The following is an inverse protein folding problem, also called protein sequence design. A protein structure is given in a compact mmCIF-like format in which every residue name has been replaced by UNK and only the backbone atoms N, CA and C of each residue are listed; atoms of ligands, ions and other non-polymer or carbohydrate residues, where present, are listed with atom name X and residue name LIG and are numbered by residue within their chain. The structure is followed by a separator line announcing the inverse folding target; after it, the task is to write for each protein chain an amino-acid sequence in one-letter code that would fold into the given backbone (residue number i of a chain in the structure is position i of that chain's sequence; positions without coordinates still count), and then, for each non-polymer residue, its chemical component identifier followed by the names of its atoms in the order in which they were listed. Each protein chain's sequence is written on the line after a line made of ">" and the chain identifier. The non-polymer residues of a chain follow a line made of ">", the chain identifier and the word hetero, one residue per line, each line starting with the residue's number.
data_IF_421646746494
#
_entry.id   IF_421646746494
#
_cell.length_a   1.000
_cell.length_b   1.000
_cell.length_c   1.000
_cell.angle_alpha   90.00
_cell.angle_beta   90.00
_cell.angle_gamma   90.00
#
_symmetry.space_group_name_H-M   'P 1'
#
loop_
_entity.id
_entity.type
_entity.pdbx_description
1 polymer ?
#
# COMPACT_ATOMS: atom_id res chain seq x y z
N UNK A 1 -63.10 -65.85 11.82
CA UNK A 1 -62.92 -64.93 13.22
C UNK A 1 -61.43 -64.85 13.38
N UNK A 2 -60.83 -63.99 13.65
CA UNK A 2 -59.87 -63.20 14.19
C UNK A 2 -58.60 -62.99 12.95
N UNK A 3 -58.23 -61.75 12.84
CA UNK A 3 -57.04 -60.60 11.62
C UNK A 3 -55.65 -61.69 12.07
N UNK A 4 -54.71 -61.67 11.06
CA UNK A 4 -53.22 -61.73 11.17
C UNK A 4 -52.86 -60.70 10.22
N UNK A 5 -51.98 -59.97 10.53
CA UNK A 5 -51.96 -58.77 9.84
C UNK A 5 -50.63 -59.45 8.91
N UNK A 6 -50.42 -59.44 7.72
CA UNK A 6 -49.32 -59.29 6.48
C UNK A 6 -48.11 -58.21 6.55
N UNK A 7 -46.96 -58.52 6.91
CA UNK A 7 -45.89 -57.65 6.87
C UNK A 7 -45.32 -57.84 5.38
N UNK A 8 -45.98 -56.92 4.71
CA UNK A 8 -45.31 -57.15 3.17
C UNK A 8 -44.81 -55.80 2.50
N UNK A 9 -43.02 -55.92 2.68
CA UNK A 9 -42.26 -55.59 1.73
C UNK A 9 -42.80 -55.49 0.10
N UNK A 10 -42.59 -55.01 -0.48
CA UNK A 10 -42.26 -54.73 -1.87
C UNK A 10 -41.19 -54.07 -2.39
N UNK A 11 -39.93 -54.34 -3.06
CA UNK A 11 -39.08 -54.15 -4.44
C UNK A 11 -39.80 -54.17 -5.37
N UNK A 12 -39.44 -53.12 -5.94
CA UNK A 12 -39.36 -52.93 -7.47
C UNK A 12 -39.34 -51.20 -7.99
N UNK A 13 -38.02 -50.75 -8.79
CA UNK A 13 -37.65 -50.01 -9.65
C UNK A 13 -38.91 -49.73 -10.22
N UNK A 14 -38.87 -48.01 -10.43
CA UNK A 14 -38.81 -47.58 -11.81
C UNK A 14 -39.40 -46.20 -12.32
N UNK A 15 -38.13 -44.60 -11.92
CA UNK A 15 -38.71 -43.85 -13.09
C UNK A 15 -37.27 -43.11 -12.61
N UNK A 16 -36.44 -42.80 -14.26
CA UNK A 16 -35.40 -42.69 -14.72
C UNK A 16 -35.68 -40.64 -14.65
N UNK A 17 -34.58 -40.05 -14.26
CA UNK A 17 -34.51 -38.46 -14.67
C UNK A 17 -32.90 -38.48 -15.01
N UNK A 18 -32.06 -38.59 -15.45
CA UNK A 18 -31.13 -38.52 -15.47
C UNK A 18 -30.01 -37.20 -15.50
N UNK A 19 -30.01 -36.46 -14.51
CA UNK A 19 -28.98 -35.71 -13.76
C UNK A 19 -27.34 -35.56 -13.52
N UNK A 20 -26.62 -35.24 -14.73
CA UNK A 20 -25.07 -35.80 -15.17
C UNK A 20 -25.02 -34.35 -14.26
N UNK A 21 -23.81 -34.78 -13.06
CA UNK A 21 -23.08 -34.22 -12.72
C UNK A 21 -22.13 -33.34 -13.72
N UNK A 22 -22.09 -32.01 -13.79
CA UNK A 22 -21.12 -31.11 -14.23
C UNK A 22 -19.49 -31.36 -13.48
N UNK A 23 -18.74 -31.22 -14.38
CA UNK A 23 -17.60 -30.84 -13.66
C UNK A 23 -17.29 -29.47 -13.28
N UNK A 24 -16.71 -29.15 -12.40
CA UNK A 24 -16.02 -27.93 -12.17
C UNK A 24 -15.54 -27.14 -13.16
N UNK A 25 -15.23 -26.21 -13.64
CA UNK A 25 -14.79 -25.40 -14.45
C UNK A 25 -13.17 -25.47 -14.27
N UNK A 26 -13.00 -26.61 -15.35
CA UNK A 26 -11.02 -26.10 -15.71
C UNK A 26 -10.60 -24.91 -16.40
N UNK A 27 -10.20 -24.70 -15.54
CA UNK A 27 -9.79 -23.06 -15.48
C UNK A 27 -8.46 -23.77 -16.67
N UNK A 28 -7.99 -23.43 -17.85
CA UNK A 28 -7.49 -23.81 -18.66
C UNK A 28 -5.64 -23.65 -18.12
N UNK A 29 -5.14 -24.76 -18.35
CA UNK A 29 -4.19 -24.62 -17.97
C UNK A 29 -2.88 -23.80 -18.43
N UNK A 30 -2.50 -22.64 -17.38
CA UNK A 30 -1.79 -21.71 -17.75
C UNK A 30 -0.75 -22.31 -18.34
N UNK A 31 -0.19 -21.88 -19.78
CA UNK A 31 0.92 -22.42 -20.89
C UNK A 31 2.32 -21.51 -20.06
N UNK A 32 2.84 -22.29 -19.52
CA UNK A 32 4.18 -21.66 -18.56
C UNK A 32 4.82 -21.70 -19.58
N UNK A 33 4.86 -20.02 -20.21
CA UNK A 33 5.49 -19.21 -20.66
C UNK A 33 7.22 -19.99 -20.98
N UNK A 34 7.65 -20.40 -21.68
CA UNK A 34 9.63 -20.02 -21.19
C UNK A 34 10.03 -18.78 -21.32
N UNK A 35 10.75 -19.18 -20.21
CA UNK A 35 11.60 -17.50 -19.93
C UNK A 35 12.21 -16.94 -21.22
N UNK A 36 13.06 -17.61 -22.15
CA UNK A 36 13.26 -16.79 -23.20
C UNK A 36 11.80 -15.96 -24.01
N UNK A 37 10.27 -16.73 -23.97
CA UNK A 37 9.45 -15.70 -24.40
C UNK A 37 9.17 -14.56 -23.59
N UNK A 38 9.06 -14.82 -22.29
CA UNK A 38 8.93 -13.74 -21.50
C UNK A 38 10.40 -12.79 -21.76
N UNK A 39 11.49 -13.17 -21.80
CA UNK A 39 12.57 -12.21 -22.33
C UNK A 39 12.36 -11.63 -23.73
N UNK A 40 12.26 -12.18 -24.74
CA UNK A 40 11.53 -11.20 -25.74
C UNK A 40 10.60 -10.49 -25.76
N UNK A 41 9.60 -10.59 -25.08
CA UNK A 41 7.88 -9.79 -25.27
C UNK A 41 9.01 -8.87 -24.12
N UNK A 42 9.83 -8.80 -22.88
CA UNK A 42 10.44 -7.61 -21.83
C UNK A 42 11.44 -6.85 -23.45
N UNK A 43 12.09 -7.90 -24.36
CA UNK A 43 12.87 -6.76 -25.15
C UNK A 43 12.08 -5.91 -26.47
N UNK A 44 11.37 -6.70 -26.89
CA UNK A 44 9.61 -5.94 -27.49
C UNK A 44 9.10 -5.08 -27.03
N UNK A 45 8.70 -5.04 -25.83
CA UNK A 45 8.06 -3.56 -25.29
C UNK A 45 8.89 -2.92 -24.49
N UNK A 46 10.18 -2.97 -24.38
CA UNK A 46 11.64 -2.07 -24.15
C UNK A 46 12.00 -1.26 -25.61
N UNK A 47 11.98 -1.70 -26.73
CA UNK A 47 12.44 -1.76 -27.90
C UNK A 47 11.55 -1.25 -28.70
N UNK A 48 10.20 -1.18 -28.77
CA UNK A 48 8.92 -0.59 -29.44
C UNK A 48 9.09 1.03 -29.55
N UNK A 49 10.04 1.55 -30.19
CA UNK A 49 9.89 2.76 -30.46
C UNK A 49 8.72 2.94 -31.53
N UNK A 50 7.85 3.37 -30.63
CA UNK A 50 6.70 3.67 -31.91
C UNK A 50 5.62 4.89 -30.20
N UNK A 51 4.48 5.97 -31.34
CA UNK A 51 4.22 6.88 -30.68
C UNK A 51 2.94 6.86 -29.70
N UNK A 52 3.11 7.50 -28.51
CA UNK A 52 1.94 7.50 -27.28
C UNK A 52 0.81 7.08 -28.16
N UNK A 53 0.33 5.97 -28.60
CA UNK A 53 -1.09 5.58 -28.24
C UNK A 53 -0.75 4.30 -28.17
N UNK A 54 -1.86 3.62 -27.09
CA UNK A 54 -1.51 2.49 -26.71
C UNK A 54 -2.00 0.76 -27.86
N UNK A 55 -0.86 -0.03 -27.49
CA UNK A 55 -1.25 -1.29 -28.40
C UNK A 55 -2.73 -1.67 -27.36
N UNK A 56 -3.73 -2.49 -28.59
CA UNK A 56 -5.00 -2.80 -28.66
C UNK A 56 -5.45 -2.54 -26.95
N UNK A 57 -5.46 -1.76 -26.32
CA UNK A 57 -5.66 -1.82 -24.62
C UNK A 57 -7.05 -1.91 -24.19
N UNK A 58 -8.42 -2.36 -25.13
CA UNK A 58 -9.79 -2.16 -25.19
C UNK A 58 -9.85 -3.52 -23.73
N UNK A 59 -9.06 -4.78 -24.28
CA UNK A 59 -9.07 -6.01 -23.32
C UNK A 59 -8.77 -6.36 -22.24
N UNK A 60 -7.83 -5.48 -22.07
CA UNK A 60 -6.68 -5.25 -20.63
C UNK A 60 -7.47 -4.10 -19.49
N UNK A 61 -7.87 -3.16 -20.20
CA UNK A 61 -8.50 -1.81 -19.47
C UNK A 61 -9.85 -2.29 -18.87
N UNK A 62 -10.55 -3.70 -19.21
CA UNK A 62 -11.81 -3.78 -18.97
C UNK A 62 -11.55 -4.73 -16.99
N UNK A 63 -10.47 -5.18 -17.04
CA UNK A 63 -9.90 -5.11 -15.45
C UNK A 63 -8.63 -3.71 -14.86
N UNK A 64 -8.67 -2.47 -15.48
CA UNK A 64 -8.62 -1.37 -14.27
C UNK A 64 -7.34 -1.16 -14.09
N UNK A 65 -6.16 -1.94 -14.46
CA UNK A 65 -4.84 -1.38 -14.38
C UNK A 65 -3.87 -1.44 -16.01
N UNK A 66 -3.42 -0.22 -16.00
CA UNK A 66 -2.62 -0.14 -17.19
C UNK A 66 -1.74 -0.94 -17.96
N UNK A 67 -1.90 -1.30 -19.20
CA UNK A 67 -0.70 -2.20 -19.76
C UNK A 67 0.82 -2.00 -19.29
N UNK A 68 1.46 -3.81 -18.97
CA UNK A 68 2.39 -3.37 -18.22
C UNK A 68 3.60 -2.81 -18.72
N UNK A 69 4.72 -1.97 -17.76
CA UNK A 69 5.33 -1.39 -18.65
C UNK A 69 6.48 -1.82 -18.92
N UNK A 70 7.56 -1.25 -19.55
CA UNK A 70 8.96 -1.76 -19.82
C UNK A 70 9.63 -1.95 -18.44
N UNK A 71 10.64 -3.00 -18.13
CA UNK A 71 11.27 -3.37 -17.05
C UNK A 71 11.83 -2.06 -16.29
N UNK A 72 12.28 -1.31 -16.66
CA UNK A 72 12.74 -0.10 -15.97
C UNK A 72 12.38 0.87 -15.74
N UNK A 73 10.81 0.83 -15.36
CA UNK A 73 9.97 2.33 -15.11
C UNK A 73 9.04 1.77 -14.31
N UNK A 74 8.84 3.19 -13.49
CA UNK A 74 7.78 2.73 -12.45
C UNK A 74 8.83 1.90 -11.22
N UNK A 75 7.76 1.05 -10.33
CA UNK A 75 8.36 0.71 -9.00
C UNK A 75 9.07 -1.08 -9.32
N UNK A 76 9.00 -1.53 -10.41
CA UNK A 76 9.51 -2.64 -10.80
C UNK A 76 10.90 -2.58 -10.68
N UNK A 77 11.60 -1.49 -10.65
CA UNK A 77 13.64 -1.78 -10.47
C UNK A 77 13.68 -1.74 -9.11
N UNK A 78 12.66 -0.98 -8.38
CA UNK A 78 12.54 -0.77 -7.01
C UNK A 78 12.42 -2.01 -6.17
N UNK A 79 11.52 -3.13 -6.33
CA UNK A 79 10.92 -4.49 -5.88
C UNK A 79 12.68 -5.23 -6.41
N UNK A 80 13.18 -4.98 -7.48
CA UNK A 80 13.62 -6.60 -7.94
C UNK A 80 15.03 -5.91 -7.08
N UNK A 81 15.34 -5.23 -6.38
CA UNK A 81 16.40 -5.02 -5.92
C UNK A 81 16.36 -4.67 -4.36
N UNK A 82 14.78 -5.28 -3.74
CA UNK A 82 14.36 -5.57 -2.81
C UNK A 82 15.27 -6.72 -1.89
N UNK A 83 15.73 -7.57 -2.79
CA UNK A 83 16.99 -8.61 -1.89
C UNK A 83 17.75 -7.87 -1.51
N UNK A 84 18.49 -6.99 -1.60
CA UNK A 84 19.60 -6.40 -1.83
C UNK A 84 19.38 -4.84 -0.55
N UNK A 85 17.93 -4.38 -1.01
CA UNK A 85 17.62 -3.38 -0.21
C UNK A 85 16.90 -3.57 1.37
N UNK A 86 15.85 -4.55 0.96
CA UNK A 86 15.35 -4.52 2.55
C UNK A 86 15.75 -6.29 2.94
N UNK A 87 16.69 -7.13 2.43
CA UNK A 87 17.48 -8.43 3.22
C UNK A 87 18.33 -8.17 3.74
N UNK A 88 19.11 -7.71 2.51
CA UNK A 88 20.63 -7.59 2.62
C UNK A 88 21.23 -6.86 4.09
N UNK A 89 20.49 -5.36 3.87
CA UNK A 89 20.78 -4.91 5.35
C UNK A 89 20.84 -5.41 6.47
N UNK A 90 19.61 -5.84 6.89
CA UNK A 90 19.02 -6.57 8.33
C UNK A 90 20.24 -7.79 8.29
N UNK A 91 20.47 -8.62 7.39
CA UNK A 91 21.27 -9.90 7.47
C UNK A 91 22.84 -9.23 7.74
N UNK A 92 23.04 -8.16 7.37
CA UNK A 92 24.38 -7.74 7.64
C UNK A 92 24.64 -7.34 9.13
N UNK A 93 23.30 -6.66 9.33
CA UNK A 93 23.50 -6.08 11.01
C UNK A 93 23.73 -7.17 12.07
N UNK A 94 22.84 -8.58 11.53
CA UNK A 94 22.30 -9.40 12.90
C UNK A 94 23.57 -10.57 12.64
N UNK A 95 24.11 -10.36 11.51
CA UNK A 95 25.92 -11.35 11.34
C UNK A 95 26.61 -10.76 12.40
N UNK A 96 26.58 -9.38 12.71
CA UNK A 96 27.67 -8.67 13.49
C UNK A 96 27.38 -9.51 15.32
N UNK A 97 26.26 -10.00 15.48
CA UNK A 97 25.91 -10.39 16.65
C UNK A 97 27.01 -11.74 17.52
N UNK A 98 26.99 -11.71 18.71
CA UNK A 98 27.47 -13.19 18.74
C UNK A 98 26.58 -14.31 17.96
N UNK A 99 27.11 -15.81 18.45
CA UNK A 99 26.47 -17.13 17.88
C UNK A 99 25.19 -17.00 18.62
N UNK A 100 25.50 -16.89 19.94
CA UNK A 100 24.38 -16.94 20.93
C UNK A 100 23.19 -15.62 20.94
N UNK A 101 23.37 -14.74 20.05
CA UNK A 101 22.61 -13.71 19.86
C UNK A 101 21.76 -14.13 18.06
N UNK A 102 22.59 -15.04 17.34
CA UNK A 102 22.31 -15.04 16.19
C UNK A 102 21.24 -16.29 16.56
N UNK A 103 21.66 -17.28 17.21
CA UNK A 103 20.74 -18.10 17.42
C UNK A 103 18.73 -17.76 17.79
N UNK A 104 19.12 -16.40 18.87
CA UNK A 104 18.01 -16.30 19.44
C UNK A 104 17.42 -15.10 18.44
N UNK A 105 17.79 -14.71 17.13
CA UNK A 105 17.41 -14.39 16.45
C UNK A 105 16.89 -15.49 15.36
N UNK A 106 17.68 -16.53 14.95
CA UNK A 106 16.70 -17.24 14.37
C UNK A 106 15.56 -17.73 14.56
N UNK A 107 15.48 -18.09 16.01
CA UNK A 107 13.99 -18.37 16.56
C UNK A 107 12.91 -17.39 16.40
N UNK A 108 13.34 -16.32 16.58
CA UNK A 108 12.39 -14.89 16.76
C UNK A 108 12.07 -14.81 15.15
N UNK A 109 13.02 -15.01 14.21
CA UNK A 109 12.52 -14.94 12.49
C UNK A 109 11.90 -16.37 12.68
N UNK A 110 11.86 -17.20 12.90
CA UNK A 110 11.45 -18.33 12.94
C UNK A 110 9.51 -18.23 13.09
N UNK A 111 9.75 -17.76 14.30
CA UNK A 111 8.31 -17.41 14.85
C UNK A 111 7.55 -16.56 14.34
N UNK A 112 8.24 -15.27 13.73
CA UNK A 112 7.56 -13.82 12.95
C UNK A 112 7.54 -14.22 11.46
N UNK A 113 8.21 -15.58 10.65
CA UNK A 113 7.61 -16.10 9.90
C UNK A 113 6.50 -17.65 10.07
N UNK A 114 6.47 -17.71 10.61
CA UNK A 114 4.88 -18.61 11.31
C UNK A 114 3.55 -17.68 11.16
N UNK A 115 3.72 -16.85 12.08
CA UNK A 115 2.97 -15.47 12.16
C UNK A 115 2.34 -14.83 10.40
N UNK A 116 3.59 -14.19 9.81
CA UNK A 116 3.53 -13.92 8.47
C UNK A 116 2.74 -15.07 8.06
N UNK A 117 2.85 -16.30 7.53
CA UNK A 117 2.46 -17.52 7.11
C UNK A 117 0.48 -17.93 7.45
N UNK A 118 0.61 -17.40 8.81
CA UNK A 118 -0.92 -17.36 9.84
C UNK A 118 -1.55 -16.01 8.93
N UNK A 119 -1.24 -14.86 8.93
CA UNK A 119 -1.55 -13.72 8.18
C UNK A 119 -2.43 -14.14 6.77
N UNK A 120 -1.35 -14.81 5.91
CA UNK A 120 -2.14 -14.78 4.64
C UNK A 120 -2.89 -16.09 4.45
N UNK A 121 -2.51 -16.90 5.21
CA UNK A 121 -3.73 -17.71 5.36
C UNK A 121 -5.12 -17.72 6.02
N UNK A 122 -5.27 -16.67 6.85
CA UNK A 122 -6.23 -15.66 6.88
C UNK A 122 -6.75 -15.31 6.09
N UNK A 123 -6.00 -14.31 5.42
CA UNK A 123 -7.07 -13.82 4.00
C UNK A 123 -7.56 -14.72 3.57
N UNK A 124 -6.75 -16.11 3.13
CA UNK A 124 -7.55 -16.72 1.96
C UNK A 124 -8.78 -17.03 2.41
N UNK A 125 -8.87 -16.93 3.88
CA UNK A 125 -10.52 -17.82 4.35
C UNK A 125 -11.40 -16.95 3.96
N UNK A 126 -11.14 -15.13 3.89
CA UNK A 126 -11.93 -14.40 3.94
C UNK A 126 -12.15 -14.09 2.26
N UNK A 127 -11.04 -14.62 1.25
CA UNK A 127 -11.23 -14.19 0.19
C UNK A 127 -11.94 -15.46 -0.45
N UNK A 128 -12.13 -16.49 0.12
CA UNK A 128 -13.32 -17.69 -0.19
C UNK A 128 -14.71 -17.68 0.09
N UNK A 129 -14.81 -16.10 0.80
CA UNK A 129 -16.08 -15.80 1.33
C UNK A 129 -16.77 -14.41 0.55
N UNK A 130 -16.13 -14.62 -0.64
CA UNK A 130 -16.14 -13.19 -0.87
C UNK A 130 -16.87 -12.87 -2.06
N UNK A 131 -16.67 -14.31 -2.94
CA UNK A 131 -17.70 -14.53 -4.03
C UNK A 131 -18.89 -14.70 -5.09
N UNK A 132 -19.30 -13.38 -4.91
CA UNK A 132 -20.33 -13.14 -6.10
C UNK A 132 -19.37 -12.63 -7.56
N UNK A 133 -19.64 -13.31 -8.89
CA UNK A 133 -19.71 -13.62 -10.09
C UNK A 133 -18.56 -12.88 -10.89
N UNK A 134 -17.73 -11.70 -10.27
CA UNK A 134 -17.03 -10.76 -10.76
C UNK A 134 -15.44 -10.14 -9.91
N UNK A 135 -14.75 -12.03 -9.96
CA UNK A 135 -13.62 -11.92 -9.69
C UNK A 135 -12.63 -11.19 -10.37
N UNK A 136 -12.42 -9.94 -9.81
CA UNK A 136 -10.76 -9.34 -10.49
C UNK A 136 -9.64 -9.74 -9.71
N UNK A 137 -8.60 -9.73 -10.94
CA UNK A 137 -7.25 -10.70 -10.47
C UNK A 137 -6.77 -10.35 -9.08
N UNK A 138 -6.56 -9.63 -8.09
CA UNK A 138 -6.47 -8.88 -7.67
C UNK A 138 -7.00 -8.69 -6.27
N UNK A 139 -8.35 -9.99 -6.28
CA UNK A 139 -9.29 -10.25 -4.82
C UNK A 139 -8.96 -11.47 -4.87
N UNK A 140 -7.98 -12.39 -3.96
CA UNK A 140 -7.77 -13.86 -4.26
C UNK A 140 -6.86 -14.02 -3.00
N UNK A 141 -6.48 -15.57 -3.45
CA UNK A 141 -4.73 -16.02 -2.67
C UNK A 141 -3.84 -15.06 -2.49
N UNK A 142 -2.57 -14.31 -1.62
CA UNK A 142 -2.09 -14.08 -1.50
C UNK A 142 -1.12 -15.40 -2.53
N UNK A 143 -0.21 -13.92 -3.54
CA UNK A 143 0.45 -14.81 -4.58
C UNK A 143 1.44 -15.16 -3.88
N UNK A 144 2.71 -15.67 -4.66
CA UNK A 144 4.39 -16.03 -4.10
C UNK A 144 5.21 -15.13 -3.88
N UNK A 145 5.17 -14.10 -4.40
CA UNK A 145 6.10 -12.84 -3.65
C UNK A 145 5.30 -12.20 -2.71
N UNK A 146 3.78 -12.02 -2.55
CA UNK A 146 3.75 -11.86 -1.14
C UNK A 146 3.76 -12.57 -0.19
N UNK A 147 3.55 -13.62 -0.14
CA UNK A 147 4.25 -14.87 0.69
C UNK A 147 6.05 -14.71 1.10
N UNK A 148 6.72 -13.92 -0.10
CA UNK A 148 7.75 -13.50 0.20
C UNK A 148 8.22 -12.56 1.26
N UNK A 149 7.46 -11.71 1.10
CA UNK A 149 6.89 -10.48 2.01
C UNK A 149 6.76 -10.86 3.40
N UNK A 150 5.81 -11.27 3.12
CA UNK A 150 5.10 -11.88 4.83
C UNK A 150 6.16 -13.21 5.66
N UNK A 151 6.31 -13.90 5.32
CA UNK A 151 7.46 -15.00 5.36
C UNK A 151 8.96 -14.86 5.48
N UNK A 152 9.55 -13.99 5.11
CA UNK A 152 11.12 -13.79 4.97
C UNK A 152 10.89 -12.22 5.10
N UNK A 153 11.10 -11.06 3.84
CA UNK A 153 11.38 -9.99 4.05
C UNK A 153 10.57 -9.03 5.67
N UNK A 154 9.31 -9.29 6.05
CA UNK A 154 9.08 -8.80 7.19
C UNK A 154 9.20 -9.15 8.32
N UNK A 155 9.94 -10.64 8.42
CA UNK A 155 10.60 -11.46 9.29
C UNK A 155 11.65 -10.67 10.01
N UNK A 156 11.95 -10.72 8.43
CA UNK A 156 13.67 -10.14 8.97
C UNK A 156 13.79 -9.00 9.41
N UNK A 157 12.89 -7.78 8.65
CA UNK A 157 12.97 -6.32 9.15
C UNK A 157 12.65 -6.16 10.28
N UNK A 158 11.69 -6.82 11.39
CA UNK A 158 11.32 -6.92 12.65
C UNK A 158 12.65 -7.89 13.51
N UNK A 159 12.74 -9.15 13.37
CA UNK A 159 14.16 -9.84 13.82
C UNK A 159 15.22 -8.69 14.05
N UNK A 160 15.55 -7.85 13.00
CA UNK A 160 16.53 -6.72 12.94
C UNK A 160 16.26 -5.64 14.06
N UNK A 161 15.16 -5.32 14.82
CA UNK A 161 15.13 -4.68 15.79
C UNK A 161 15.83 -4.92 17.06
N UNK A 162 15.86 -6.46 17.18
CA UNK A 162 16.56 -6.73 17.90
C UNK A 162 18.15 -6.72 18.41
N UNK A 163 18.84 -6.08 17.16
CA UNK A 163 20.04 -5.47 17.13
C UNK A 163 19.80 -4.19 18.08
N UNK A 164 19.24 -3.30 18.37
CA UNK A 164 18.72 -2.65 19.10
C UNK A 164 20.02 -2.93 20.71
N UNK A 165 19.80 -4.17 21.27
CA UNK A 165 20.29 -5.38 22.71
C UNK A 165 21.50 -5.36 22.12
N UNK A 166 22.05 -5.34 20.95
CA UNK A 166 23.58 -5.60 20.86
C UNK A 166 24.99 -4.58 20.86
N UNK A 167 24.86 -4.59 21.82
CA UNK A 167 26.23 -3.32 21.92
C UNK A 167 27.67 -3.17 20.82
N UNK A 168 27.90 -4.74 20.56
CA UNK A 168 28.30 -4.72 19.14
C UNK A 168 28.17 -4.41 17.50
N UNK A 169 26.68 -4.24 18.28
CA UNK A 169 25.49 -3.71 16.83
C UNK A 169 25.54 -2.26 16.45
N UNK A 170 24.63 -2.07 17.81
CA UNK A 170 24.08 -0.32 18.35
C UNK A 170 24.88 -0.25 19.38
N UNK A 171 26.35 0.55 19.22
CA UNK A 171 27.29 1.12 20.91
C UNK A 171 26.48 1.71 21.33
N UNK A 172 25.28 2.71 20.73
CA UNK A 172 24.82 3.34 20.92
C UNK A 172 23.49 3.35 21.12
N UNK A 173 23.00 2.81 21.91
CA UNK A 173 21.10 2.47 22.05
C UNK A 173 19.97 3.71 21.88
N UNK A 174 20.59 4.57 23.00
CA UNK A 174 19.49 5.94 23.14
C UNK A 174 19.81 6.54 22.19
N UNK A 175 20.94 7.23 21.46
CA UNK A 175 21.13 7.81 20.42
C UNK A 175 20.44 7.17 19.13
N UNK A 176 20.83 6.11 19.09
CA UNK A 176 20.06 5.39 17.79
C UNK A 176 18.38 5.25 18.07
N UNK A 177 17.64 5.51 19.51
CA UNK A 177 16.30 5.46 19.50
C UNK A 177 16.09 7.28 18.92
N UNK A 178 16.90 7.87 19.13
CA UNK A 178 16.59 8.93 19.24
C UNK A 178 16.62 9.44 17.58
N UNK A 179 17.62 8.71 16.86
CA UNK A 179 17.91 9.09 15.83
C UNK A 179 17.05 8.65 14.69
N UNK A 180 16.44 7.36 15.51
CA UNK A 180 15.51 6.63 14.51
C UNK A 180 14.03 7.19 14.12
N UNK A 181 13.68 8.18 15.45
CA UNK A 181 12.21 9.00 15.45
C UNK A 181 12.87 10.37 14.37
N UNK A 182 14.04 10.98 14.65
CA UNK A 182 14.17 11.76 13.74
C UNK A 182 14.39 11.28 12.20
N UNK A 183 14.75 10.01 11.96
CA UNK A 183 14.70 9.70 10.51
C UNK A 183 13.21 9.38 10.07
N UNK A 184 12.56 8.80 10.62
CA UNK A 184 10.99 8.74 10.73
C UNK A 184 10.00 9.94 10.58
N UNK A 185 10.39 11.05 11.29
CA UNK A 185 9.91 12.35 10.98
C UNK A 185 10.03 12.98 9.73
N UNK A 186 11.38 12.75 9.32
CA UNK A 186 11.86 13.26 7.40
C UNK A 186 11.27 12.10 6.58
N UNK A 187 11.20 11.03 7.31
CA UNK A 187 10.70 10.34 5.95
C UNK A 187 9.33 10.05 5.22
N UNK A 188 8.82 9.69 6.84
CA UNK A 188 7.45 9.85 6.87
C UNK A 188 7.02 11.46 6.51
N UNK A 189 7.00 11.88 6.96
CA UNK A 189 6.52 13.87 7.52
C UNK A 189 6.90 14.37 6.49
N UNK A 190 8.16 14.14 6.21
CA UNK A 190 8.39 14.86 4.75
C UNK A 190 8.37 14.46 3.32
N UNK A 191 9.69 13.40 3.29
CA UNK A 191 9.30 12.41 2.09
C UNK A 191 7.78 11.75 1.41
N UNK A 192 7.04 11.00 2.65
CA UNK A 192 6.26 10.61 2.07
C UNK A 192 4.89 11.56 2.11
N UNK A 193 4.62 12.28 3.55
CA UNK A 193 3.15 13.04 3.33
C UNK A 193 3.53 14.34 3.04
N UNK A 194 4.67 15.02 2.72
CA UNK A 194 4.67 16.67 1.73
C UNK A 194 4.29 16.21 0.51
N UNK A 195 5.83 15.77 0.45
CA UNK A 195 6.43 15.22 -1.23
C UNK A 195 5.70 14.13 -1.44
N UNK A 196 5.44 12.86 -1.49
CA UNK A 196 4.51 12.03 -2.68
C UNK A 196 3.36 12.14 -2.38
N UNK A 197 2.32 12.53 -1.40
CA UNK A 197 1.20 12.51 -1.07
C UNK A 197 0.86 13.97 -1.76
N UNK A 198 1.19 15.11 -0.62
CA UNK A 198 0.38 16.36 -1.22
C UNK A 198 0.94 17.13 -1.84
N UNK A 199 2.32 17.27 -2.09
CA UNK A 199 2.47 17.21 -3.91
C UNK A 199 1.98 16.62 -5.00
N UNK A 200 2.70 15.66 -5.27
CA UNK A 200 2.94 14.57 -6.41
C UNK A 200 1.53 14.01 -6.37
N UNK A 201 0.96 13.58 -5.25
CA UNK A 201 -0.70 12.99 -5.52
C UNK A 201 -1.49 14.25 -5.89
N UNK A 202 -1.65 15.23 -5.03
CA UNK A 202 -2.61 16.11 -5.08
C UNK A 202 -2.49 17.32 -5.44
N UNK A 203 -1.60 18.05 -5.60
CA UNK A 203 -1.00 19.33 -6.43
C UNK A 203 -1.02 20.00 -5.35
N UNK A 204 -1.16 20.24 -4.18
CA UNK A 204 -0.99 20.66 -3.18
C UNK A 204 -0.55 22.34 -2.98
N UNK A 205 0.31 22.33 -3.97
CA UNK A 205 1.59 23.83 -4.11
C UNK A 205 2.12 23.59 -5.24
N UNK A 206 2.39 24.85 -5.93
CA UNK A 206 3.16 24.13 -7.20
C UNK A 206 4.91 25.15 -7.00
N UNK A 207 6.00 24.55 -7.34
CA UNK A 207 6.97 24.31 -7.31
C UNK A 207 7.96 25.42 -8.56
N UNK A 208 9.02 25.26 -9.45
CA UNK A 208 9.65 25.70 -9.99
C UNK A 208 10.18 24.65 -10.52
N UNK A 209 10.66 24.46 -11.84
CA UNK A 209 11.41 22.90 -12.23
C UNK A 209 12.82 22.26 -11.31
N UNK A 210 13.68 23.06 -11.24
CA UNK A 210 14.83 22.30 -10.12
C UNK A 210 14.17 22.17 -9.00
N UNK A 211 13.07 22.61 -8.54
CA UNK A 211 12.96 22.61 -6.88
C UNK A 211 12.11 21.32 -6.86
N UNK A 212 10.80 21.40 -8.29
CA UNK A 212 10.49 19.57 -8.44
C UNK A 212 11.20 18.81 -8.61
N UNK A 213 12.43 18.90 -9.51
CA UNK A 213 13.05 17.29 -9.13
C UNK A 213 13.92 17.33 -8.05
N UNK A 214 13.87 18.28 -7.55
CA UNK A 214 14.64 18.04 -5.39
C UNK A 214 13.82 17.65 -5.12
N UNK A 215 12.71 18.02 -4.77
CA UNK A 215 11.60 17.25 -3.92
C UNK A 215 11.18 16.00 -4.77
N UNK A 216 11.47 15.86 -5.82
CA UNK A 216 11.28 14.20 -6.91
C UNK A 216 12.56 13.16 -6.07
N UNK A 217 13.70 13.48 -5.99
CA UNK A 217 14.76 13.46 -4.94
C UNK A 217 14.51 12.77 -3.75
N UNK A 218 14.15 13.81 -2.71
CA UNK A 218 13.39 13.49 -1.75
C UNK A 218 12.44 13.00 -1.31
N UNK A 219 11.11 12.59 -2.39
CA UNK A 219 10.28 11.71 -2.50
C UNK A 219 10.89 9.89 -1.91
N UNK A 220 11.71 9.86 -2.99
CA UNK A 220 11.96 8.35 -2.61
C UNK A 220 12.96 7.92 -1.56
N UNK A 221 13.46 9.02 -0.39
CA UNK A 221 14.14 8.26 1.06
C UNK A 221 12.37 8.16 1.56
N UNK A 222 11.08 8.30 1.27
CA UNK A 222 10.36 7.73 1.63
C UNK A 222 10.26 5.66 1.53
N UNK A 223 10.88 5.07 1.06
CA UNK A 223 11.38 4.09 0.76
C UNK A 223 9.66 3.24 0.36
N UNK A 224 9.34 3.80 -0.92
CA UNK A 224 7.68 3.99 -1.01
C UNK A 224 7.87 3.57 -2.60
N UNK A 225 8.76 3.50 -3.19
CA UNK A 225 8.92 4.13 -4.99
C UNK A 225 9.22 5.75 -5.24
N UNK A 226 8.75 5.65 -6.62
CA UNK A 226 8.92 7.19 -7.03
C UNK A 226 7.81 7.93 -7.20
N UNK A 227 7.93 9.24 -6.95
CA UNK A 227 6.77 9.97 -6.80
C UNK A 227 5.52 10.02 -7.96
N UNK A 228 5.90 9.67 -9.64
CA UNK A 228 4.99 9.50 -10.11
C UNK A 228 4.38 7.95 -10.13
N UNK A 229 4.83 6.99 -10.27
CA UNK A 229 4.25 5.37 -9.33
C UNK A 229 3.10 6.14 -7.83
N UNK A 230 3.71 5.97 -7.17
CA UNK A 230 3.19 6.55 -5.79
C UNK A 230 2.00 7.78 -6.24
N UNK A 231 2.09 8.41 -6.87
CA UNK A 231 1.07 9.58 -7.13
C UNK A 231 0.35 8.80 -7.75
N UNK A 232 0.02 8.12 -8.84
CA UNK A 232 -0.62 7.77 -9.74
C UNK A 232 -1.48 6.38 -9.22
N UNK A 233 -1.20 5.33 -8.67
CA UNK A 233 -1.90 4.96 -7.48
C UNK A 233 -2.72 5.24 -5.86
N UNK A 234 -2.02 6.72 -5.44
CA UNK A 234 -3.18 7.09 -4.57
C UNK A 234 -4.18 7.69 -5.12
N UNK A 235 -4.05 8.52 -6.67
CA UNK A 235 -5.17 9.21 -7.70
C UNK A 235 -6.28 8.40 -7.97
N UNK A 236 -5.73 7.44 -8.31
CA UNK A 236 -6.69 5.47 -8.29
C UNK A 236 -7.51 5.55 -7.04
N UNK A 237 -6.85 5.53 -5.99
CA UNK A 237 -7.54 4.85 -4.87
C UNK A 237 -8.34 5.93 -4.49
N UNK A 238 -8.11 7.68 -4.80
CA UNK A 238 -9.05 8.70 -4.39
C UNK A 238 -10.22 8.69 -5.03
N UNK A 239 -10.03 8.26 -6.23
CA UNK A 239 -11.04 8.30 -7.58
C UNK A 239 -12.13 6.64 -7.28
N UNK A 240 -11.75 5.54 -6.73
CA UNK A 240 -12.17 4.05 -6.77
C UNK A 240 -12.34 3.63 -5.54
N UNK A 241 -12.72 4.90 -4.42
CA UNK A 241 -12.07 4.29 -3.01
C UNK A 241 -13.00 3.03 -2.52
N UNK A 242 -12.40 1.87 -2.05
CA UNK A 242 -13.49 1.09 -1.77
C UNK A 242 -14.37 0.64 -3.02
N UNK A 243 -14.77 1.09 -3.94
CA UNK A 243 -15.71 0.81 -4.94
C UNK A 243 -15.66 -0.18 -6.03
N UNK A 244 -14.38 0.11 -6.16
CA UNK A 244 -14.11 -0.23 -7.88
C UNK A 244 -12.86 -1.19 -6.88
N UNK A 245 -12.28 -2.56 -7.91
CA UNK A 245 -11.17 -3.26 -8.56
C UNK A 245 -10.32 -1.67 -8.78
N UNK A 246 -10.05 -0.84 -9.26
CA UNK A 246 -9.28 0.37 -9.02
C UNK A 246 -8.94 1.02 -7.85
N UNK A 247 -9.26 0.56 -7.08
CA UNK A 247 -8.94 1.09 -5.98
C UNK A 247 -7.78 -0.28 -5.25
N UNK A 248 -6.27 -0.16 -5.57
CA UNK A 248 -5.30 -0.63 -5.26
C UNK A 248 -4.85 -1.02 -4.16
N UNK A 249 -5.99 -0.71 -3.43
CA UNK A 249 -5.22 -1.33 -1.74
C UNK A 249 -6.80 -1.43 -0.60
N UNK A 250 -8.29 -1.68 -1.44
CA UNK A 250 -9.26 -1.54 -0.76
C UNK A 250 -9.58 -3.07 0.26
N UNK A 251 -9.11 -2.92 1.34
CA UNK A 251 -9.58 -4.68 2.25
C UNK A 251 -10.60 -4.98 2.09
N UNK A 252 -11.62 -3.69 1.73
CA UNK A 252 -13.12 -5.10 1.86
C UNK A 252 -13.17 -5.52 0.11
N UNK A 253 -12.59 -4.82 -0.92
CA UNK A 253 -12.76 -5.53 -2.12
C UNK A 253 -11.95 -7.13 -2.85
N UNK A 254 -9.98 -6.32 -2.24
CA UNK A 254 -9.38 -7.52 -2.24
C UNK A 254 -8.89 -8.13 -1.48
N UNK A 255 -9.19 -7.95 0.63
CA UNK A 255 -8.74 -8.90 0.91
C UNK A 255 -7.71 -7.83 2.25
N UNK A 256 -7.24 -8.20 3.34
CA UNK A 256 -6.63 -7.71 4.08
C UNK A 256 -5.15 -7.65 3.86
N UNK A 257 -4.80 -8.83 3.15
CA UNK A 257 -3.20 -8.68 3.01
C UNK A 257 -3.08 -8.55 1.56
N UNK A 258 -3.84 -8.22 0.81
CA UNK A 258 -3.69 -8.37 -0.42
C UNK A 258 -3.76 -6.69 -0.66
N UNK A 259 -4.64 -5.79 0.29
CA UNK A 259 -4.32 -4.41 0.16
C UNK A 259 -3.01 -4.15 1.11
N UNK A 260 -3.03 -4.99 2.03
CA UNK A 260 -1.34 -4.31 2.55
C UNK A 260 0.16 -4.19 1.87
N UNK A 261 -0.38 -5.58 0.92
CA UNK A 261 0.58 -5.67 0.26
C UNK A 261 0.76 -5.58 -1.46
N UNK A 262 0.10 -4.60 -2.13
CA UNK A 262 -1.04 -4.50 -3.47
C UNK A 262 -0.20 -4.21 -4.32
N UNK A 263 1.03 -3.61 -3.51
CA UNK A 263 2.44 -3.61 -5.04
C UNK A 263 3.09 -4.68 -5.46
N UNK A 264 2.61 -6.08 -5.15
CA UNK A 264 3.18 -7.14 -5.05
C UNK A 264 1.98 -8.19 -5.61
N UNK A 265 0.69 -7.56 -5.59
CA UNK A 265 -0.69 -8.35 -5.63
C UNK A 265 -0.80 -8.53 -7.30
N UNK A 266 -1.51 -9.84 -7.45
CA UNK A 266 -2.00 -10.17 -9.03
C UNK A 266 -2.05 -11.33 -8.82
N UNK A 267 -2.94 -11.70 -9.66
CA UNK A 267 -3.14 -13.30 -10.31
C UNK A 267 -2.42 -14.21 -10.90
N UNK A 268 -1.70 -13.04 -12.11
CA UNK A 268 -0.63 -13.21 -13.09
C UNK A 268 0.44 -12.20 -13.17
N UNK A 269 1.24 -12.77 -13.80
CA UNK A 269 2.97 -11.86 -13.35
C UNK A 269 2.42 -10.51 -14.36
N UNK A 270 1.82 -10.79 -15.42
CA UNK A 270 1.14 -9.51 -16.16
C UNK A 270 0.62 -8.55 -14.98
N UNK A 271 -0.18 -8.99 -14.38
CA UNK A 271 -1.27 -8.23 -13.33
C UNK A 271 -0.31 -7.72 -12.63
N UNK A 272 0.81 -8.53 -11.27
CA UNK A 272 1.95 -8.01 -10.66
C UNK A 272 2.86 -6.57 -11.61
N UNK A 273 2.97 -6.91 -12.65
CA UNK A 273 3.74 -5.89 -13.43
C UNK A 273 2.59 -4.48 -14.12
N UNK A 274 1.25 -4.92 -14.28
CA UNK A 274 0.82 -3.84 -13.86
C UNK A 274 0.49 -3.06 -13.15
N UNK A 275 0.16 -3.74 -11.76
CA UNK A 275 0.50 -2.79 -10.37
C UNK A 275 1.97 -2.02 -9.95
N UNK A 276 3.08 -2.38 -10.56
CA UNK A 276 3.72 -1.93 -10.50
C UNK A 276 4.44 -0.42 -11.39
N UNK A 277 3.84 -0.89 -12.10
CA UNK A 277 3.43 0.51 -13.40
C UNK A 277 3.27 1.66 -12.98
N UNK A 278 3.55 3.26 -13.44
CA UNK A 278 2.76 3.75 -13.49
C UNK A 278 1.45 3.89 -14.46
N UNK A 279 0.66 4.71 -13.79
CA UNK A 279 -1.06 4.52 -14.46
C UNK A 279 -1.00 5.88 -14.82
N UNK A 280 -0.58 5.72 -16.18
CA UNK A 280 -0.89 7.07 -17.39
C UNK A 280 -2.22 7.79 -17.33
N UNK A 281 -3.19 6.91 -17.12
CA UNK A 281 -4.73 7.59 -16.38
C UNK A 281 -4.65 8.69 -15.70
N UNK A 282 -3.81 8.43 -14.53
CA UNK A 282 -3.36 8.65 -12.85
C UNK A 282 -2.00 9.98 -13.05
N UNK A 283 -1.15 9.46 -13.69
CA UNK A 283 -0.19 10.36 -13.77
C UNK A 283 0.00 11.84 -12.95
N UNK A 284 0.70 11.63 -12.27
CA UNK A 284 0.75 13.19 -11.75
C UNK A 284 1.32 14.18 -13.24
N UNK A 285 0.56 14.96 -13.80
CA UNK A 285 1.32 15.33 -14.90
C UNK A 285 1.58 16.43 -14.85
N UNK A 286 1.22 17.45 -13.51
CA UNK A 286 1.85 18.98 -13.05
C UNK A 286 3.75 18.19 -13.00
N UNK A 287 4.26 17.29 -12.86
CA UNK A 287 5.04 16.51 -12.31
C UNK A 287 6.14 16.03 -13.49
N UNK A 288 5.15 15.49 -13.99
CA UNK A 288 5.55 14.52 -15.41
C UNK A 288 6.56 15.02 -16.41
N UNK A 289 7.59 14.57 -15.98
CA UNK A 289 9.13 15.66 -17.16
C UNK A 289 9.92 14.15 -17.59
N UNK A 290 10.49 14.36 -18.11
CA UNK A 290 11.58 12.92 -18.48
C UNK A 290 12.79 13.08 -17.35
N UNK A 291 12.47 13.98 -16.92
CA UNK A 291 13.58 13.94 -15.73
C UNK A 291 13.70 13.30 -14.27
N UNK A 292 12.11 13.36 -14.37
CA UNK A 292 10.97 13.29 -13.16
C UNK A 292 10.86 11.41 -13.20
N UNK A 293 10.30 11.11 -14.41
CA UNK A 293 10.41 9.88 -14.67
C UNK A 293 11.73 8.83 -14.39
N UNK A 294 12.68 9.67 -14.80
CA UNK A 294 14.36 8.86 -14.49
C UNK A 294 14.04 8.76 -13.23
N UNK A 295 14.01 9.85 -11.90
CA UNK A 295 14.12 9.54 -11.06
C UNK A 295 13.27 8.99 -10.22
N UNK A 296 11.63 8.54 -10.81
CA UNK A 296 10.77 7.56 -10.44
C UNK A 296 11.42 6.13 -10.57
N UNK A 297 12.01 5.69 -11.80
CA UNK A 297 12.22 5.01 -12.16
C UNK A 297 13.82 4.28 -11.23
N UNK A 298 14.24 5.58 -10.34
CA UNK A 298 15.98 5.06 -9.86
C UNK A 298 15.03 5.43 -8.68
N UNK A 299 14.32 5.31 -8.12
CA UNK A 299 13.82 5.46 -6.51
C UNK A 299 14.37 4.50 -5.41
N UNK A 300 14.83 3.06 -6.16
CA UNK A 300 15.88 2.70 -5.27
C UNK A 300 17.06 3.11 -4.81
N UNK A 301 17.19 4.02 -5.17
CA UNK A 301 18.79 4.30 -5.39
C UNK A 301 19.24 5.28 -4.09
N UNK A 302 18.14 5.95 -3.81
CA UNK A 302 18.18 7.16 -3.08
C UNK A 302 18.11 6.26 -1.12
N UNK A 303 17.69 5.42 -1.18
CA UNK A 303 17.36 4.53 0.00
C UNK A 303 19.04 3.42 0.21
N UNK A 304 19.51 3.24 -1.14
CA UNK A 304 20.84 2.67 -1.29
C UNK A 304 22.03 3.74 -0.42
N UNK A 305 21.89 5.38 -1.72
CA UNK A 305 22.97 5.65 -0.94
C UNK A 305 22.95 6.31 0.29
N UNK A 306 21.61 6.36 0.99
CA UNK A 306 21.47 6.65 2.47
C UNK A 306 21.90 5.37 3.41
N UNK A 307 21.48 4.27 2.93
CA UNK A 307 22.15 3.03 3.70
C UNK A 307 23.68 3.53 3.66
N UNK A 308 24.47 3.02 2.18
CA UNK A 308 25.79 3.21 2.49
C UNK A 308 26.19 4.84 3.39
N UNK A 309 25.74 5.81 3.38
CA UNK A 309 26.10 6.84 4.00
C UNK A 309 26.28 6.75 5.06
N UNK A 310 24.94 6.10 6.13
CA UNK A 310 24.92 6.27 7.01
C UNK A 310 25.81 4.99 7.73
N UNK A 311 26.02 4.25 7.05
CA UNK A 311 27.19 3.12 7.46
C UNK A 311 28.62 3.72 7.81
N UNK A 312 28.62 4.48 6.24
CA UNK A 312 30.31 4.62 6.20
C UNK A 312 30.33 6.21 7.44
N UNK A 313 29.50 6.23 7.77
CA UNK A 313 29.88 7.58 9.00
C UNK A 313 29.38 7.45 10.44
N UNK A 314 28.47 6.19 10.44
CA UNK A 314 28.19 5.60 11.79
C UNK A 314 28.30 4.71 12.37
N UNK A 315 28.49 3.88 11.17
CA UNK A 315 29.02 2.43 11.33
C UNK A 315 27.86 1.45 10.90
N UNK A 316 27.75 0.32 11.70
CA UNK A 316 26.44 -0.31 12.20
C UNK A 316 25.61 0.51 12.84
N UNK A 317 25.47 1.33 13.82
CA UNK A 317 24.47 1.97 14.67
C UNK A 317 23.92 3.12 13.67
N UNK A 318 24.39 3.45 12.38
CA UNK A 318 23.78 4.41 11.65
C UNK A 318 23.67 3.55 10.62
N UNK A 319 23.66 2.66 9.93
CA UNK A 319 23.13 1.49 9.09
C UNK A 319 21.79 0.97 9.70
N UNK A 320 21.86 0.60 10.87
CA UNK A 320 20.38 0.31 11.43
C UNK A 320 19.67 1.07 11.66
N UNK A 321 19.78 2.68 12.18
CA UNK A 321 18.84 3.99 12.33
C UNK A 321 18.01 3.90 10.92
N UNK A 322 19.12 4.05 9.90
CA UNK A 322 18.64 4.67 8.28
C UNK A 322 17.46 3.00 7.51
N UNK A 323 18.27 1.74 7.94
CA UNK A 323 17.25 0.93 7.36
C UNK A 323 16.25 0.67 8.20
N UNK A 324 16.34 0.71 9.75
CA UNK A 324 15.35 0.75 10.24
C UNK A 324 13.86 1.55 10.32
N UNK A 325 14.10 2.67 9.77
CA UNK A 325 13.39 3.87 9.96
C UNK A 325 12.40 3.68 8.64
N UNK A 326 13.24 2.96 7.50
CA UNK A 326 12.75 3.06 6.35
C UNK A 326 12.16 1.55 6.34
N UNK A 327 11.88 0.52 6.42
CA UNK A 327 11.50 -0.29 6.14
C UNK A 327 9.59 -0.14 7.30
N UNK A 328 10.03 0.41 8.81
CA UNK A 328 9.32 0.54 9.89
C UNK A 328 7.79 1.68 9.37
N UNK A 329 8.76 2.66 8.52
CA UNK A 329 8.10 3.69 8.00
C UNK A 329 7.36 3.05 6.54
N UNK A 330 7.70 2.26 5.97
CA UNK A 330 7.14 1.67 4.79
C UNK A 330 5.96 1.00 5.37
N UNK A 331 6.07 -0.16 6.34
CA UNK A 331 5.07 -0.83 6.82
C UNK A 331 3.99 -0.11 7.55
N UNK A 332 4.51 1.16 8.16
CA UNK A 332 3.06 1.52 9.03
C UNK A 332 2.09 2.60 8.10
N UNK A 333 2.74 3.02 6.66
CA UNK A 333 1.97 3.58 5.67
C UNK A 333 1.39 2.59 4.97
N UNK A 334 1.83 1.68 4.30
CA UNK A 334 1.19 0.51 4.16
C UNK A 334 -0.07 0.03 5.02
N UNK A 335 -0.32 -0.14 6.00
CA UNK A 335 -0.80 -0.54 7.29
C UNK A 335 -2.01 -0.07 7.40
N UNK A 336 -1.22 1.44 7.43
CA UNK A 336 -2.59 2.66 7.17
C UNK A 336 -3.69 2.41 6.37
N UNK A 337 -3.13 2.04 5.06
CA UNK A 337 -4.40 2.26 3.91
C UNK A 337 -5.35 0.87 4.85
N UNK A 338 -5.06 0.00 5.16
CA UNK A 338 -5.41 -1.44 5.41
C UNK A 338 -6.28 -1.00 6.85
N UNK A 339 -5.86 -0.40 7.93
CA UNK A 339 -6.97 0.15 8.95
C UNK A 339 -8.08 1.23 8.82
N UNK A 340 -7.73 2.24 7.82
CA UNK A 340 -8.69 3.13 7.34
C UNK A 340 -9.83 3.15 6.37
N UNK A 341 -9.69 1.71 5.68
CA UNK A 341 -10.53 0.90 5.12
C UNK A 341 -11.12 -0.40 5.32
N UNK A 342 -11.55 -0.59 6.66
CA UNK A 342 -11.77 -1.39 7.32
C UNK A 342 -13.15 -2.09 6.44
N UNK A 343 -13.14 -3.33 6.23
CA UNK A 343 -14.66 -4.39 6.06
C UNK A 343 -16.00 -4.14 6.64
N UNK A 344 -16.83 -3.91 5.51
CA UNK A 344 -18.46 -3.49 5.86
C UNK A 344 -18.86 -2.17 5.39
N UNK A 345 -19.71 -2.43 4.36
CA UNK A 345 -20.23 -1.62 3.43
C UNK A 345 -21.05 -0.46 4.70
N UNK A 346 -21.27 0.94 3.89
CA UNK A 346 -22.07 1.97 4.57
C UNK A 346 -23.21 2.06 5.59
N UNK A 347 -23.31 1.28 5.25
CA UNK A 347 -25.05 0.81 5.57
C UNK A 347 -25.26 0.42 7.52
N UNK A 348 -24.42 -0.01 7.96
CA UNK A 348 -24.30 -0.05 9.41
C UNK A 348 -24.32 0.80 10.43
N UNK A 349 -23.83 1.98 9.64
CA UNK A 349 -23.43 3.53 10.45
C UNK A 349 -24.54 3.43 12.11
N UNK A 350 -26.02 3.13 11.67
CA UNK A 350 -27.19 3.71 12.45
C UNK A 350 -27.06 2.82 14.15
N UNK A 351 -26.32 1.70 14.39
CA UNK A 351 -26.97 0.47 15.55
C UNK A 351 -25.43 0.53 16.29
N UNK A 352 -24.06 0.85 16.10
CA UNK A 352 -23.22 0.53 17.44
C UNK A 352 -22.36 0.74 17.93
N UNK A 353 -22.66 2.23 18.14
CA UNK A 353 -21.33 2.94 18.70
C UNK A 353 -20.71 2.36 20.32
N UNK A 354 -19.63 1.22 20.12
CA UNK A 354 -18.79 0.48 20.92
C UNK A 354 -17.62 0.22 20.15
N UNK A 355 -16.77 0.93 20.06
CA UNK A 355 -15.07 0.81 20.32
C UNK A 355 -14.81 -0.13 21.65
N UNK A 356 -14.54 -1.82 20.79
CA UNK A 356 -13.58 -2.11 21.38
C UNK A 356 -12.61 -2.78 21.11
N UNK A 357 -12.00 -1.38 21.39
CA UNK A 357 -9.96 -1.57 21.84
C UNK A 357 -9.88 -1.40 23.50
N UNK A 358 -8.99 -2.35 23.94
CA UNK A 358 -8.57 -1.99 25.60
C UNK A 358 -7.27 -1.40 25.10
N UNK A 359 -7.36 -0.25 25.10
CA UNK A 359 -6.03 0.62 24.89
C UNK A 359 -5.80 2.10 24.75
N UNK A 360 -7.43 2.75 24.85
CA UNK A 360 -7.35 4.42 24.83
C UNK A 360 -6.77 4.69 22.97
N UNK A 361 -6.27 3.80 22.22
CA UNK A 361 -5.98 4.35 21.19
C UNK A 361 -7.00 4.62 20.10
N UNK A 362 -7.61 6.05 19.87
CA UNK A 362 -8.61 5.87 18.96
C UNK A 362 -8.07 5.61 17.47
N UNK A 363 -8.56 4.97 16.84
CA UNK A 363 -8.25 4.90 15.11
C UNK A 363 -9.09 6.01 14.42
N UNK A 364 -8.68 6.38 13.38
CA UNK A 364 -8.65 7.67 12.57
C UNK A 364 -9.97 7.92 11.73
N UNK A 365 -10.36 7.37 11.05
CA UNK A 365 -11.39 6.90 10.71
C UNK A 365 -12.93 6.71 11.37
N UNK A 366 -13.96 7.20 11.26
CA UNK A 366 -14.89 6.84 11.98
C UNK A 366 -16.31 7.48 11.04
N UNK A 367 -15.87 7.99 10.43
CA UNK A 367 -17.34 8.64 9.38
C UNK A 367 -17.19 8.71 7.35
N UNK A 368 -16.05 7.76 7.14
CA UNK A 368 -15.78 8.20 5.59
C UNK A 368 -17.68 8.32 4.71
N UNK A 369 -17.65 9.36 3.89
CA UNK A 369 -18.60 9.17 3.46
C UNK A 369 -18.65 9.50 1.57
N UNK A 370 -16.92 9.37 2.08
CA UNK A 370 -16.89 9.65 0.42
C UNK A 370 -15.88 8.26 0.10
N UNK A 371 -15.74 6.97 1.09
CA UNK A 371 -15.58 6.05 0.98
C UNK A 371 -16.31 5.05 1.58
N UNK A 372 -16.37 3.46 1.18
CA UNK A 372 -17.41 2.78 1.32
C UNK A 372 -17.02 1.85 1.78
N UNK A 373 -16.54 2.02 3.35
CA UNK A 373 -15.66 1.52 4.65
C UNK A 373 -16.19 1.40 5.72
N UNK A 374 -16.66 0.52 6.62
CA UNK A 374 -16.81 0.25 8.09
C UNK A 374 -16.28 -0.70 8.98
N UNK A 375 -16.25 -0.57 10.20
CA UNK A 375 -15.86 -0.78 11.28
C UNK A 375 -16.23 -2.58 11.14
N UNK A 376 -16.30 -4.06 10.88
CA UNK A 376 -16.14 -5.44 11.32
C UNK A 376 -15.66 -6.26 10.19
N UNK A 377 -14.64 -7.09 10.31
CA UNK A 377 -14.30 -7.40 12.02
C UNK A 377 -13.41 -6.78 12.45
N UNK A 378 -13.41 -6.50 13.90
CA UNK A 378 -12.81 -5.85 14.71
C UNK A 378 -11.36 -7.24 14.98
N UNK A 379 -11.35 -8.48 14.93
CA UNK A 379 -10.80 -9.02 15.22
C UNK A 379 -9.63 -9.72 14.05
N UNK A 380 -8.62 -9.04 13.84
CA UNK A 380 -7.50 -9.61 13.09
C UNK A 380 -6.44 -9.57 13.86
N UNK A 381 -6.37 -10.95 13.83
CA UNK A 381 -5.39 -11.89 14.50
C UNK A 381 -4.37 -11.43 15.82
N UNK A 382 -4.39 -11.86 16.93
CA UNK A 382 -3.32 -11.66 17.90
C UNK A 382 -2.10 -12.13 17.68
N UNK A 383 -2.07 -11.86 16.48
CA UNK A 383 -0.42 -12.81 16.09
C UNK A 383 0.76 -11.45 16.38
N UNK A 384 2.11 -11.66 16.75
CA UNK A 384 2.81 -10.43 16.96
C UNK A 384 2.66 -9.63 15.45
N UNK A 385 3.04 -9.93 14.35
CA UNK A 385 3.81 -9.30 13.49
C UNK A 385 2.11 -7.85 13.07
N UNK A 386 0.78 -8.46 13.76
CA UNK A 386 -0.25 -8.23 13.87
C UNK A 386 -0.75 -7.02 14.45
N UNK A 387 -0.58 -7.20 15.44
CA UNK A 387 -0.16 -6.30 16.70
C UNK A 387 0.66 -5.16 16.81
N UNK A 388 2.33 -5.66 15.49
CA UNK A 388 3.36 -4.47 15.80
C UNK A 388 2.61 -3.60 15.03
N UNK A 389 2.35 -3.73 13.73
CA UNK A 389 1.70 -3.05 12.59
C UNK A 389 0.36 -2.48 13.14
N UNK A 390 -0.32 -2.58 13.56
CA UNK A 390 -1.38 -1.71 14.42
C UNK A 390 -0.79 -0.76 15.14
N UNK A 391 0.27 -1.18 16.43
CA UNK A 391 0.54 -0.22 16.90
C UNK A 391 1.34 0.70 16.48
N UNK A 392 2.09 0.76 15.51
CA UNK A 392 3.38 1.03 14.73
C UNK A 392 2.76 2.39 14.02
N UNK A 393 1.81 2.40 13.18
CA UNK A 393 0.70 2.63 12.27
C UNK A 393 -0.07 3.87 13.08
N UNK A 394 -0.04 3.23 14.10
CA UNK A 394 -0.94 4.53 15.62
C UNK A 394 -0.61 5.25 16.02
N UNK A 395 1.02 4.91 16.29
CA UNK A 395 1.93 5.86 16.77
C UNK A 395 2.64 7.19 15.46
N UNK A 396 2.73 6.39 14.00
CA UNK A 396 3.51 7.55 13.12
C UNK A 396 2.26 8.27 12.48
N UNK A 397 1.13 7.74 11.89
CA UNK A 397 0.13 8.16 11.00
C UNK A 397 -0.24 9.93 11.58
N UNK A 398 -0.34 9.80 13.60
CA UNK A 398 -0.84 11.56 13.72
C UNK A 398 0.47 11.92 14.08
N UNK A 399 2.13 11.51 14.18
CA UNK A 399 3.43 12.45 13.85
C UNK A 399 3.13 12.80 13.29
N UNK A 400 2.40 12.72 11.50
CA UNK A 400 3.11 12.99 10.46
C UNK A 400 1.96 14.04 10.05
N UNK A 401 0.72 14.37 10.28
CA UNK A 401 -0.43 14.58 9.99
C UNK A 401 -1.42 13.90 9.01
N UNK A 402 -0.91 12.98 9.13
CA UNK A 402 -1.81 11.84 8.23
C UNK A 402 -3.30 11.34 8.96
N UNK A 403 -3.34 11.71 9.85
CA UNK A 403 -4.30 10.87 10.76
C UNK A 403 -5.70 11.28 10.69
N UNK A 404 -5.94 12.59 10.05
CA UNK A 404 -7.28 13.10 10.04
C UNK A 404 -7.96 12.56 8.29
N UNK A 405 -7.74 11.32 8.15
CA UNK A 405 -8.25 10.60 6.85
C UNK A 405 -9.42 10.44 5.92
N UNK A 406 -10.73 10.95 7.00
CA UNK A 406 -11.95 11.41 6.27
C UNK A 406 -12.14 12.45 5.37
N UNK A 407 -11.33 13.72 6.83
CA UNK A 407 -11.23 15.30 6.02
C UNK A 407 -10.13 15.31 4.91
N UNK A 408 -9.08 14.23 5.02
CA UNK A 408 -8.37 14.03 3.77
C UNK A 408 -9.02 13.86 2.41
N UNK A 409 -9.71 12.59 2.81
CA UNK A 409 -10.57 12.32 1.57
C UNK A 409 -11.33 13.34 1.04
N UNK A 410 -12.10 14.12 1.61
CA UNK A 410 -13.06 15.34 1.82
C UNK A 410 -12.32 16.26 0.82
N UNK A 411 -11.08 16.77 1.60
CA UNK A 411 -9.96 17.95 0.90
C UNK A 411 -8.63 17.63 0.88
N UNK A 412 -8.72 16.98 -0.81
CA UNK A 412 -7.21 16.16 -0.90
C UNK A 412 -6.31 17.32 -1.05
N UNK A 413 -6.44 18.55 -1.80
CA UNK A 413 -5.64 19.04 -1.99
C UNK A 413 -5.36 20.35 -1.40
N UNK A 414 -5.07 19.78 0.08
CA UNK A 414 -5.34 20.64 1.07
C UNK A 414 -3.24 20.77 1.54
N UNK A 415 -2.60 21.51 1.59
CA UNK A 415 -1.25 21.75 1.80
C UNK A 415 -0.82 21.28 3.30
N UNK A 416 -1.56 21.66 4.21
CA UNK A 416 -1.64 21.54 5.31
C UNK A 416 -2.88 21.21 5.94
N UNK A 417 -3.12 20.11 7.07
CA UNK A 417 -4.57 19.83 7.52
C UNK A 417 -4.71 19.67 9.33
N UNK A 418 -5.89 19.94 9.30
CA UNK A 418 -5.87 19.38 10.69
C UNK A 418 -5.78 17.84 11.29
N UNK A 419 -5.32 17.76 12.54
CA UNK A 419 -5.04 16.37 12.59
C UNK A 419 -4.82 16.47 14.09
N UNK A 420 -4.78 15.41 14.92
CA UNK A 420 -4.96 15.40 16.32
C UNK A 420 -3.66 15.84 17.07
N UNK A 421 -2.73 15.52 16.49
CA UNK A 421 -1.08 16.30 16.99
C UNK A 421 -0.87 17.52 16.29
N UNK A 422 -1.45 17.96 14.90
CA UNK A 422 -1.46 18.84 13.96
C UNK A 422 -0.78 18.21 12.70
N UNK A 423 -0.30 19.22 11.80
CA UNK A 423 0.30 18.91 11.00
C UNK A 423 1.83 19.63 11.14
N UNK A 424 2.43 19.62 11.59
CA UNK A 424 4.36 19.95 11.44
C UNK A 424 4.85 19.54 10.71
N UNK A 425 4.59 18.82 10.10
CA UNK A 425 5.66 18.14 8.80
C UNK A 425 5.39 19.50 7.76
N UNK A 426 3.87 19.47 7.49
CA UNK A 426 3.33 20.09 6.65
C UNK A 426 3.84 21.53 6.53
N UNK A 427 3.49 22.50 7.68
CA UNK A 427 3.15 23.67 8.76
C UNK A 427 5.00 23.93 8.19
N UNK A 428 5.77 23.10 8.26
CA UNK A 428 7.32 23.75 8.61
C UNK A 428 7.76 23.35 6.89
N UNK A 429 7.28 22.70 6.27
CA UNK A 429 8.26 22.34 4.61
C UNK A 429 7.47 23.47 3.82
N UNK A 430 5.98 23.47 4.06
CA UNK A 430 5.24 24.35 2.75
C UNK A 430 5.63 25.68 3.20
N UNK A 431 5.51 26.19 4.62
CA UNK A 431 5.98 27.16 4.94
C UNK A 431 7.53 27.85 4.42
N UNK A 432 8.54 27.26 4.87
CA UNK A 432 9.44 27.12 4.63
C UNK A 432 10.32 27.66 3.10
N UNK A 433 8.99 26.36 2.16
CA UNK A 433 9.42 26.50 0.81
C UNK A 433 8.34 28.24 0.40
N UNK A 434 7.31 28.07 0.80
CA UNK A 434 6.95 30.20 0.73
C UNK A 434 7.52 31.15 0.99
N UNK A 435 8.22 30.87 2.25
CA UNK A 435 9.03 31.87 2.46
C UNK A 435 10.55 31.58 1.67
N UNK A 436 10.78 31.29 1.15
CA UNK A 436 12.05 31.14 0.33
C UNK A 436 11.69 31.23 -1.25
N UNK A 437 10.10 31.44 -1.29
CA UNK A 437 9.88 31.97 -2.42
C UNK A 437 9.78 31.07 -3.86
N UNK A 438 9.74 29.69 -3.28
CA UNK A 438 9.96 28.13 -4.25
C UNK A 438 8.49 27.88 -4.10
N UNK A 439 7.87 27.96 -3.15
CA UNK A 439 6.22 27.26 -3.49
C UNK A 439 5.56 28.35 -3.72
N UNK A 440 3.90 27.83 -4.51
CA UNK A 440 2.88 29.13 -5.02
C UNK A 440 1.98 28.37 -5.07
N UNK A 441 1.03 29.02 -4.93
CA UNK A 441 -0.39 28.37 -5.33
C UNK A 441 -0.83 27.31 -4.03
N UNK A 442 -0.34 27.69 -2.94
CA UNK A 442 -0.49 26.89 -1.59
C UNK A 442 -2.11 26.98 -1.02
N UNK A 443 -2.72 25.50 -1.50
CA UNK A 443 -3.90 25.16 -0.95
C UNK A 443 -4.50 25.24 0.73
N UNK A 444 -4.90 26.10 0.64
CA UNK A 444 -5.22 26.57 2.49
C UNK A 444 -7.06 26.61 2.73
N UNK A 445 -7.43 25.45 4.12
CA UNK A 445 -8.71 25.93 4.15
C UNK A 445 -8.70 27.23 4.74
N UNK A 446 -10.03 27.68 4.46
CA UNK A 446 -10.48 29.13 4.08
C UNK A 446 -11.31 28.61 5.28
N UNK A 447 -11.52 29.72 6.48
CA UNK A 447 -12.68 29.80 7.79
C UNK A 447 -13.81 29.17 7.54
N UNK A 448 -14.05 28.02 7.45
CA UNK A 448 -15.28 27.11 7.36
C UNK A 448 -16.01 27.18 5.72
N UNK A 449 -15.20 27.47 4.77
CA UNK A 449 -15.82 27.49 3.73
C UNK A 449 -15.31 26.80 2.47
N UNK A 450 -15.10 25.35 2.54
CA UNK A 450 -14.61 24.88 1.28
C UNK A 450 -14.55 26.12 -0.59
N UNK A 451 -13.75 26.15 -1.07
CA UNK A 451 -13.70 26.74 -2.28
C UNK A 451 -14.47 25.45 -3.56
N UNK A 452 -15.88 25.65 -3.36
CA UNK A 452 -16.72 24.90 -4.00
C UNK A 452 -17.68 25.50 -4.54
N UNK A 453 -18.39 25.94 -3.82
CA UNK A 453 -19.39 27.00 -4.06
C UNK A 453 -19.38 28.70 -4.49
N UNK A 454 -17.94 29.09 -5.10
CA UNK A 454 -18.27 29.87 -5.86
C UNK A 454 -18.24 30.25 -7.72
N UNK A 455 -18.05 28.62 -7.76
CA UNK A 455 -18.35 28.15 -9.54
C UNK A 455 -19.72 27.97 -10.29
N UNK A 456 -20.70 27.87 -9.14
CA UNK A 456 -21.95 27.15 -9.70
C UNK A 456 -22.99 28.37 -9.63
N UNK A 457 -22.38 29.81 -9.30
CA UNK A 457 -23.83 30.72 -9.40
C UNK A 457 -23.64 31.72 -10.39
N UNK A 458 -23.24 31.53 -11.44
CA UNK A 458 -23.55 32.66 -12.29
C UNK A 458 -24.30 32.19 -13.93
N UNK A 459 -25.22 32.29 -14.07
CA UNK A 459 -26.28 32.29 -14.99
C UNK A 459 -26.82 31.06 -15.65
N UNK A 460 -28.07 30.50 -14.91
CA UNK A 460 -28.98 30.14 -15.47
C UNK A 460 -30.30 31.19 -14.97
N UNK A 461 -31.02 32.25 -15.51
CA UNK A 461 -31.83 32.36 -15.83
C UNK A 461 -32.67 32.53 -16.91
N UNK A 462 -33.43 30.86 -16.83
CA UNK A 462 -34.56 30.88 -17.46
C UNK A 462 -35.47 31.40 -17.14
N UNK A 463 -36.56 32.48 -18.28
CA UNK A 463 -37.45 32.71 -17.97
C UNK A 463 -38.81 31.66 -18.29
N UNK A 464 -39.70 32.16 -17.17
CA UNK A 464 -40.71 30.87 -17.18
C UNK A 464 -42.00 31.42 -18.49
N UNK A 465 -42.51 30.49 -19.16
CA UNK A 465 -43.54 30.34 -20.28
C UNK A 465 -44.60 30.75 -18.81
N UNK A 466 -45.22 32.16 -19.30
CA UNK A 466 -46.80 31.92 -19.18
C UNK A 466 -46.89 33.27 -20.06
#
# INVERSE_FOLDING_TARGET
>A
MSSQTVVETPSTETLLGCESEEPAPRYPPSKERSLTDLLRREYELATSARPIHPPDTAAKIAQGFPAPAPFWVGLRPFILLMPFTGVGPAVFLMSHGSAAYICCAALLYAYLAFSGYRMGRGDLALAFGRTSSDVHSYAGSPNVIQYLMLMIWLPVWFTSLSCIFSSAIVPKPLLAVAAFWGALFFKNGVCMSVVLHRYASHAAFKVGPATSLLLGCLGCFAYQGGPLWWGSRHRSHHKYCDTTARDPHSPALMGVINAFTFFLSGATFDDVRSVQAVDEQYVPHHIDTPGMRAIDSMAWLFPCLEFALAYRLFGSGGLFVSFTSSWVGMVATLWFNVRNHPIGGAEDKAATGKNHFSGGVRRSSVTNKACDAVDSPNTIGEWPLYVFLDGISSLISPSVGEDDHDHHHTHPNLAVRPGRWGDLPGAMVVGALEAAGLARNVVRQRNGRSFGDCVLTADDKSPKTD
#
